data_IF_480838800580
#
_entry.id   IF_480838800580
#
_cell.length_a   1.000
_cell.length_b   1.000
_cell.length_c   1.000
_cell.angle_alpha   90.00
_cell.angle_beta   90.00
_cell.angle_gamma   90.00
#
_symmetry.space_group_name_H-M   'P 1'
#
loop_
_entity.id
_entity.type
_entity.pdbx_description
1 polymer ?
#
# COMPACT_ATOMS: atom_id res chain seq x y z
N UNK A 1 34.20 -20.22 -28.54
CA UNK A 1 33.59 -19.51 -27.03
C UNK A 1 32.42 -19.15 -26.66
N UNK A 2 31.31 -19.10 -25.85
CA UNK A 2 30.47 -18.69 -25.71
C UNK A 2 31.00 -16.99 -25.74
N UNK A 3 29.34 -16.47 -26.23
CA UNK A 3 30.24 -15.15 -26.26
C UNK A 3 29.70 -14.34 -24.82
N UNK A 4 30.59 -13.42 -23.97
CA UNK A 4 29.46 -12.33 -22.52
C UNK A 4 28.74 -11.74 -23.35
N UNK A 5 27.45 -12.15 -22.37
CA UNK A 5 26.14 -10.86 -23.02
C UNK A 5 25.72 -11.07 -21.83
N UNK A 6 25.13 -9.80 -21.66
CA UNK A 6 23.50 -10.14 -20.35
C UNK A 6 21.91 -11.43 -20.86
N UNK A 7 21.66 -11.60 -19.77
CA UNK A 7 20.82 -12.71 -20.19
C UNK A 7 19.55 -11.85 -20.52
N UNK A 8 19.34 -12.41 -22.05
CA UNK A 8 18.40 -11.81 -22.55
C UNK A 8 16.98 -12.32 -22.50
N UNK A 9 16.71 -13.65 -21.49
CA UNK A 9 15.57 -14.03 -21.10
C UNK A 9 15.42 -14.06 -19.61
N UNK A 10 16.07 -12.52 -19.43
CA UNK A 10 15.68 -12.09 -18.03
C UNK A 10 14.40 -11.33 -17.93
N UNK A 11 13.34 -11.83 -17.25
CA UNK A 11 12.17 -11.10 -16.79
C UNK A 11 12.45 -9.63 -16.02
N UNK A 12 11.00 -8.74 -16.35
CA UNK A 12 11.79 -7.43 -15.69
C UNK A 12 11.57 -7.52 -14.27
N UNK A 13 11.87 -6.87 -13.52
CA UNK A 13 11.81 -7.14 -12.17
C UNK A 13 9.96 -6.93 -11.88
N UNK A 14 9.63 -8.05 -10.88
CA UNK A 14 8.57 -7.19 -10.65
C UNK A 14 8.12 -6.46 -9.34
N UNK A 15 7.03 -5.70 -9.84
CA UNK A 15 6.64 -4.23 -9.06
C UNK A 15 5.64 -4.34 -8.36
N UNK A 16 5.27 -3.66 -6.84
CA UNK A 16 4.28 -3.56 -6.31
C UNK A 16 3.19 -2.76 -6.83
N UNK A 17 1.59 -2.79 -6.36
CA UNK A 17 0.85 -1.61 -6.85
C UNK A 17 1.01 -0.30 -6.87
N UNK A 18 1.76 0.06 -5.83
CA UNK A 18 2.15 1.51 -5.59
C UNK A 18 3.38 1.84 -6.11
N UNK A 19 4.11 1.06 -7.23
CA UNK A 19 5.34 1.80 -8.00
C UNK A 19 5.21 2.68 -9.12
N UNK A 20 5.53 3.82 -8.94
CA UNK A 20 5.73 4.54 -9.63
C UNK A 20 4.58 5.62 -9.54
N UNK A 21 3.81 5.53 -8.44
CA UNK A 21 2.35 6.45 -7.89
C UNK A 21 2.76 6.76 -6.93
N UNK A 22 2.52 8.40 -6.97
CA UNK A 22 3.00 9.26 -5.73
C UNK A 22 1.49 8.89 -4.59
N UNK A 23 2.10 8.94 -3.33
CA UNK A 23 1.34 9.11 -2.28
C UNK A 23 0.94 10.40 -1.61
N UNK A 24 -0.21 10.40 -1.04
CA UNK A 24 -0.64 12.04 -0.58
C UNK A 24 -1.20 11.59 0.80
N UNK A 25 -1.15 12.41 1.82
CA UNK A 25 -1.57 12.02 3.08
C UNK A 25 -3.30 12.71 2.97
N UNK A 26 -3.94 13.61 1.40
CA UNK A 26 -4.87 14.18 1.69
C UNK A 26 -5.62 12.82 0.81
N UNK A 27 -5.02 11.77 0.02
CA UNK A 27 -6.04 10.52 -0.37
C UNK A 27 -6.53 9.33 0.46
N UNK A 28 -7.30 9.60 1.59
CA UNK A 28 -7.83 8.87 2.32
C UNK A 28 -8.68 7.90 1.73
N UNK A 29 -9.25 7.69 0.41
CA UNK A 29 -9.79 6.87 -0.33
C UNK A 29 -8.44 5.63 -0.41
N UNK A 30 -7.35 5.81 -0.99
CA UNK A 30 -6.35 5.32 -1.43
C UNK A 30 -5.60 4.75 0.23
N UNK A 31 -5.68 5.16 0.95
CA UNK A 31 -4.64 4.85 2.19
C UNK A 31 -5.60 4.13 2.83
N UNK A 32 -7.11 4.40 3.04
CA UNK A 32 -7.99 3.39 3.68
C UNK A 32 -7.68 1.74 2.85
N UNK A 33 -7.63 1.41 1.98
CA UNK A 33 -6.68 0.37 1.13
C UNK A 33 -6.06 -0.48 2.01
N UNK A 34 -5.00 0.03 3.03
CA UNK A 34 -4.38 -0.50 3.64
C UNK A 34 -4.29 -0.01 5.21
N UNK A 35 -5.40 -0.36 5.87
CA UNK A 35 -5.80 -0.28 7.32
C UNK A 35 -7.44 -1.41 7.18
N UNK A 36 -7.24 -1.78 8.39
CA UNK A 36 -8.18 -2.64 9.09
C UNK A 36 -9.52 -2.20 9.22
N UNK A 37 -10.28 -2.34 8.45
CA UNK A 37 -11.70 -1.75 8.89
C UNK A 37 -12.05 -1.71 9.97
N UNK A 38 -11.85 -2.59 11.04
CA UNK A 38 -12.63 -3.36 12.16
C UNK A 38 -12.24 -2.44 13.42
N UNK A 39 -10.51 -2.38 13.19
CA UNK A 39 -9.03 -2.00 14.38
C UNK A 39 -8.80 -0.89 13.80
N UNK A 40 -8.63 0.29 12.97
CA UNK A 40 -8.10 0.79 12.33
C UNK A 40 -6.34 0.20 12.27
N UNK A 41 -6.29 -0.53 12.63
CA UNK A 41 -4.80 -1.30 12.38
C UNK A 41 -3.71 -0.87 10.93
N UNK A 42 -3.15 -0.19 10.52
CA UNK A 42 -2.11 -0.73 9.51
C UNK A 42 -1.54 -1.79 9.08
N UNK A 43 -1.33 -2.32 7.87
CA UNK A 43 -1.59 -3.51 7.50
C UNK A 43 -0.09 -3.98 7.50
N UNK A 44 0.52 -5.00 7.31
CA UNK A 44 1.76 -5.38 7.44
C UNK A 44 2.67 -5.62 5.80
N UNK A 45 3.93 -5.51 5.66
CA UNK A 45 4.37 -5.83 4.10
C UNK A 45 3.73 -7.36 3.78
N UNK A 46 4.01 -8.24 4.66
CA UNK A 46 3.90 -9.25 4.19
C UNK A 46 1.63 -9.38 3.80
N UNK A 47 1.00 -8.58 4.07
CA UNK A 47 -0.07 -8.20 3.65
C UNK A 47 -0.70 -6.94 2.86
N UNK A 48 0.57 -6.55 2.86
CA UNK A 48 -0.02 -5.41 1.70
C UNK A 48 0.95 -5.46 0.21
N UNK A 49 1.49 -6.37 0.32
CA UNK A 49 2.71 -6.78 -0.53
C UNK A 49 3.98 -5.44 -1.56
N UNK A 50 3.58 -4.52 -0.47
CA UNK A 50 4.22 -3.18 -0.90
C UNK A 50 5.81 -3.78 -0.77
N UNK A 51 6.43 -2.64 -1.63
CA UNK A 51 7.71 -2.53 -1.76
C UNK A 51 8.00 -1.90 -0.51
N UNK A 52 9.36 -1.91 0.49
CA UNK A 52 9.71 -1.08 1.41
C UNK A 52 9.65 0.44 1.50
N UNK A 53 9.68 0.97 0.38
CA UNK A 53 10.04 2.43 -0.15
C UNK A 53 8.63 3.06 0.48
N UNK A 54 7.07 2.24 -0.75
CA UNK A 54 6.14 2.42 -0.71
C UNK A 54 5.53 2.19 0.67
N UNK A 55 5.70 1.17 1.13
CA UNK A 55 5.07 0.85 2.84
C UNK A 55 5.77 2.16 3.90
N UNK A 56 7.16 2.61 4.20
CA UNK A 56 7.10 3.92 4.51
C UNK A 56 6.38 4.81 4.43
N UNK A 57 6.41 4.88 3.42
CA UNK A 57 5.56 6.04 2.43
C UNK A 57 3.74 6.15 3.11
N UNK A 58 3.19 5.03 2.76
CA UNK A 58 1.94 4.76 3.49
C UNK A 58 1.45 5.05 4.71
N UNK A 59 2.60 4.24 5.72
CA UNK A 59 2.59 4.78 6.67
C UNK A 59 2.79 6.12 7.10
N UNK A 60 3.58 6.59 6.44
CA UNK A 60 4.21 7.91 7.05
C UNK A 60 2.70 9.21 6.71
N UNK A 61 2.02 8.58 5.31
CA UNK A 61 0.90 9.45 4.93
C UNK A 61 -0.27 9.41 5.43
N UNK A 62 -0.68 7.99 6.43
CA UNK A 62 -1.86 7.84 7.27
C UNK A 62 -1.71 8.36 8.46
N UNK A 63 -0.59 8.50 9.18
CA UNK A 63 -0.04 9.11 10.44
C UNK A 63 -0.09 10.41 10.27
N UNK A 64 0.23 11.25 9.50
CA UNK A 64 -0.35 12.69 8.97
C UNK A 64 -1.27 12.40 8.46
N UNK A 65 -2.01 11.80 7.76
CA UNK A 65 -3.65 12.28 7.57
C UNK A 65 -4.78 12.18 9.34
N UNK A 66 -4.43 10.78 9.97
CA UNK A 66 -4.51 10.73 11.61
C UNK A 66 -4.51 12.01 12.02
N UNK A 67 -3.40 12.70 12.21
CA UNK A 67 -2.66 13.55 12.67
C UNK A 67 -3.69 15.38 12.49
N UNK A 68 -3.93 15.21 11.46
CA UNK A 68 -4.35 16.48 10.53
C UNK A 68 -6.26 16.07 10.35
N UNK A 69 -6.53 15.18 11.04
CA UNK A 69 -8.05 14.98 10.78
C UNK A 69 -9.10 14.50 9.69
N UNK A 70 -7.69 13.94 8.55
CA UNK A 70 -8.54 13.79 7.07
C UNK A 70 -8.84 12.02 7.21
N UNK A 71 -8.60 11.31 8.32
CA UNK A 71 -8.55 9.84 8.47
C UNK A 71 -8.44 9.67 9.85
N UNK A 72 -9.72 8.61 10.29
CA UNK A 72 -10.07 8.21 11.76
C UNK A 72 -8.93 6.52 11.66
N UNK A 73 -8.46 6.84 13.18
CA UNK A 73 -7.65 6.17 13.87
C UNK A 73 -8.01 4.61 13.74
N UNK A 74 -9.44 4.47 14.46
CA UNK A 74 -10.12 3.57 15.46
C UNK A 74 -10.87 2.39 14.50
N UNK A 75 -11.22 3.41 13.12
CA UNK A 75 -11.92 2.48 11.89
C UNK A 75 -11.91 2.87 10.57
N UNK A 76 -12.25 2.27 10.03
CA UNK A 76 -12.18 2.62 8.64
C UNK A 76 -13.60 3.76 8.59
N UNK A 77 -13.72 4.36 7.56
CA UNK A 77 -14.60 5.47 7.15
C UNK A 77 -15.70 4.36 6.76
N UNK A 78 -17.04 4.13 6.70
CA UNK A 78 -18.05 3.65 6.12
C UNK A 78 -17.82 3.79 4.72
N UNK A 79 -17.65 4.87 4.08
CA UNK A 79 -17.44 5.26 2.72
C UNK A 79 -16.56 4.13 1.70
N UNK A 80 -15.83 3.77 2.82
CA UNK A 80 -14.94 3.21 2.03
C UNK A 80 -14.82 1.71 2.09
N UNK A 81 -15.68 1.09 2.32
CA UNK A 81 -16.02 0.06 3.22
C UNK A 81 -16.17 -1.13 2.07
N UNK A 82 -16.69 -0.31 0.81
CA UNK A 82 -17.10 -1.37 -0.02
C UNK A 82 -16.01 -1.49 -1.27
N UNK A 83 -15.01 -0.48 -1.34
CA UNK A 83 -14.08 0.00 -2.46
C UNK A 83 -12.76 -1.71 -2.60
N UNK A 84 -12.30 -2.16 -3.86
CA UNK A 84 -11.69 -3.08 -4.32
C UNK A 84 -11.06 -3.45 -2.97
N UNK A 85 -10.77 -4.58 -2.70
CA UNK A 85 -9.80 -4.93 -1.68
C UNK A 85 -8.53 -5.30 -2.46
N UNK A 86 -7.54 -4.59 -1.57
CA UNK A 86 -6.12 -5.08 -2.52
C UNK A 86 -5.51 -5.64 -1.78
N UNK A 87 -5.70 -6.02 -0.49
CA UNK A 87 -4.88 -6.43 0.66
C UNK A 87 -5.41 -7.78 0.80
N UNK A 88 -4.87 -9.48 0.59
CA UNK A 88 -5.56 -10.71 0.13
C UNK A 88 -5.72 -10.80 2.08
N UNK A 89 -7.19 -10.63 2.59
CA UNK A 89 -7.34 -10.58 4.31
C UNK A 89 -8.59 -11.63 3.92
N UNK A 90 -8.31 -13.18 4.25
CA UNK A 90 -9.62 -13.66 4.94
C UNK A 90 -9.46 -13.43 6.43
N UNK A 91 -10.93 -12.99 7.29
CA UNK A 91 -10.84 -12.83 8.28
C UNK A 91 -11.42 -14.26 9.17
#
# INVERSE_FOLDING_TARGET
QPIQMENPYKDPPKKCVLCGINVDYKNVQLLSQFVSPYTGSIYGRHITGLCSKKQKEITKAIKRAHVFGFMPVMFKNPQFLTDPKLCNIKY
#
